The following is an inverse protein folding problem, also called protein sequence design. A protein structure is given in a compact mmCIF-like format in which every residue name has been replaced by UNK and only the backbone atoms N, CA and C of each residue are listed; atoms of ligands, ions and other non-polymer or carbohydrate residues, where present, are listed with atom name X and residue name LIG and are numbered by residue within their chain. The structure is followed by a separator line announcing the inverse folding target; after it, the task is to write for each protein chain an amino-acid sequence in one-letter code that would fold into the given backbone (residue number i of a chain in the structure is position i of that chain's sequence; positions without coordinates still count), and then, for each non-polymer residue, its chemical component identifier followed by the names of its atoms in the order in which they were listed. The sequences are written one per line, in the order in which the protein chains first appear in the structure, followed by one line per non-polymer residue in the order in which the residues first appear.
data_IF_564878539325
#
_entry.id   IF_564878539325
#
_cell.length_a   1.000
_cell.length_b   1.000
_cell.length_c   1.000
_cell.angle_alpha   90.00
_cell.angle_beta   90.00
_cell.angle_gamma   90.00
#
_symmetry.space_group_name_H-M   'P 1'
#
loop_
_entity.id
_entity.type
_entity.pdbx_description
1 polymer ?
#
# COMPACT_ATOMS: atom_id res chain seq x y z
N UNK A 1 -7.73 -47.15 -14.52
CA UNK A 1 -6.52 -47.84 -14.41
C UNK A 1 -6.29 -47.98 -12.71
N UNK A 2 -6.61 -49.36 -12.19
CA UNK A 2 -6.20 -49.91 -11.17
C UNK A 2 -5.99 -50.92 -12.03
N UNK A 3 -4.45 -51.00 -10.82
CA UNK A 3 -3.04 -51.94 -10.99
C UNK A 3 -3.41 -53.19 -10.22
N UNK A 4 -3.31 -54.48 -10.72
CA UNK A 4 -2.66 -55.79 -9.99
C UNK A 4 -2.79 -55.65 -8.95
N UNK A 5 -3.27 -57.52 -8.65
CA UNK A 5 -2.57 -58.57 -7.87
C UNK A 5 -3.59 -59.63 -8.13
N UNK A 6 -3.53 -60.70 -9.08
CA UNK A 6 -2.44 -61.55 -8.27
C UNK A 6 -1.66 -62.73 -9.48
N UNK A 7 -0.31 -63.01 -9.15
CA UNK A 7 0.40 -63.36 -10.02
C UNK A 7 -0.11 -65.28 -9.52
N UNK A 8 -0.40 -65.55 -10.83
CA UNK A 8 0.04 -66.95 -11.25
C UNK A 8 -0.35 -67.28 -12.61
N UNK A 9 0.28 -67.80 -13.44
CA UNK A 9 0.20 -67.77 -14.82
C UNK A 9 -1.19 -68.46 -15.83
N UNK A 10 -2.24 -68.26 -15.30
CA UNK A 10 -3.49 -68.91 -16.13
C UNK A 10 -4.31 -67.99 -16.72
N UNK A 11 -4.63 -67.53 -17.98
CA UNK A 11 -5.84 -66.71 -18.13
C UNK A 11 -6.83 -68.10 -18.03
N UNK A 12 -7.64 -67.98 -17.06
CA UNK A 12 -9.20 -68.45 -17.24
C UNK A 12 -9.91 -67.94 -17.56
N UNK A 13 -10.29 -67.52 -19.03
CA UNK A 13 -11.23 -67.05 -19.86
C UNK A 13 -12.55 -67.94 -19.61
N UNK A 14 -13.63 -67.12 -18.59
CA UNK A 14 -14.69 -68.03 -18.15
C UNK A 14 -15.56 -67.17 -16.96
N UNK A 15 -15.16 -65.97 -16.02
CA UNK A 15 -15.49 -65.91 -14.80
C UNK A 15 -16.39 -64.86 -15.38
N UNK A 16 -17.59 -64.96 -14.45
CA UNK A 16 -19.14 -64.29 -14.40
C UNK A 16 -18.78 -62.73 -14.91
N UNK A 17 -17.70 -62.36 -14.28
CA UNK A 17 -16.85 -61.01 -14.34
C UNK A 17 -16.89 -60.52 -15.88
N UNK A 18 -16.61 -61.65 -16.76
CA UNK A 18 -16.40 -61.09 -18.61
C UNK A 18 -17.91 -60.86 -18.84
N UNK A 19 -19.17 -61.96 -18.53
CA UNK A 19 -20.28 -61.38 -18.96
C UNK A 19 -20.82 -59.91 -19.54
N UNK A 20 -20.45 -58.80 -18.43
CA UNK A 20 -20.94 -57.74 -18.69
C UNK A 20 -19.59 -56.92 -19.81
N UNK A 21 -18.73 -57.16 -20.15
CA UNK A 21 -17.98 -57.55 -21.28
C UNK A 21 -18.13 -57.24 -22.88
N UNK A 22 -19.13 -58.44 -22.99
CA UNK A 22 -19.22 -59.34 -23.83
C UNK A 22 -20.61 -58.90 -24.30
N UNK A 23 -21.64 -58.54 -23.40
CA UNK A 23 -22.89 -58.47 -23.73
C UNK A 23 -22.65 -56.89 -24.12
N UNK A 24 -21.89 -55.55 -23.50
CA UNK A 24 -21.79 -54.42 -23.82
C UNK A 24 -21.20 -54.52 -25.63
N UNK A 25 -20.59 -55.51 -25.72
CA UNK A 25 -20.22 -55.38 -27.55
C UNK A 25 -21.05 -55.74 -28.02
N UNK A 26 -21.69 -56.76 -27.61
CA UNK A 26 -22.80 -57.33 -28.74
C UNK A 26 -24.51 -56.33 -28.38
N UNK A 27 -24.34 -55.23 -27.21
CA UNK A 27 -25.87 -54.28 -27.13
C UNK A 27 -24.78 -53.58 -28.78
N UNK A 28 -23.60 -52.80 -28.56
CA UNK A 28 -23.09 -51.81 -29.77
C UNK A 28 -23.07 -52.24 -31.00
N UNK A 29 -23.11 -54.21 -31.28
CA UNK A 29 -23.14 -54.57 -32.61
C UNK A 29 -24.50 -54.73 -32.71
N UNK A 30 -25.40 -54.93 -31.80
CA UNK A 30 -27.25 -55.26 -31.85
C UNK A 30 -27.58 -53.78 -32.74
N UNK A 31 -27.25 -52.09 -31.80
CA UNK A 31 -27.57 -51.11 -32.06
C UNK A 31 -26.52 -50.56 -33.73
N UNK A 32 -25.36 -51.30 -33.87
CA UNK A 32 -24.88 -50.71 -35.36
C UNK A 32 -26.19 -51.43 -36.22
N UNK A 33 -26.56 -52.84 -35.90
CA UNK A 33 -27.57 -53.44 -37.12
C UNK A 33 -28.56 -52.82 -37.00
N UNK A 34 -29.21 -52.57 -35.87
CA UNK A 34 -30.58 -51.97 -35.99
C UNK A 34 -30.61 -50.37 -36.60
N UNK A 35 -29.66 -49.92 -36.85
CA UNK A 35 -28.95 -48.31 -37.24
C UNK A 35 -28.88 -48.61 -39.04
N UNK A 36 -28.27 -49.81 -39.46
CA UNK A 36 -28.77 -50.29 -40.66
C UNK A 36 -29.89 -50.65 -41.30
N UNK A 37 -30.75 -50.90 -40.44
CA UNK A 37 -31.90 -51.42 -40.77
C UNK A 37 -33.05 -50.05 -40.91
N UNK A 38 -32.62 -48.75 -40.59
CA UNK A 38 -33.51 -47.77 -40.53
C UNK A 38 -33.57 -46.81 -41.89
N UNK A 39 -33.12 -47.48 -43.19
CA UNK A 39 -32.95 -46.79 -44.07
C UNK A 39 -33.60 -46.95 -44.59
N UNK A 40 -34.64 -47.38 -44.69
CA UNK A 40 -35.62 -47.05 -45.86
C UNK A 40 -37.43 -47.59 -45.74
N UNK A 41 -37.97 -46.34 -45.15
CA UNK A 41 -39.63 -46.28 -45.51
C UNK A 41 -39.60 -44.98 -44.98
N UNK A 42 -40.35 -44.07 -46.14
CA UNK A 42 -41.11 -42.78 -46.06
C UNK A 42 -42.28 -42.94 -46.25
N UNK A 43 -42.91 -41.81 -45.25
CA UNK A 43 -44.40 -41.29 -45.71
C UNK A 43 -45.44 -41.51 -44.56
N UNK A 44 -45.30 -40.09 -44.26
CA UNK A 44 -46.52 -39.11 -43.46
C UNK A 44 -46.76 -39.44 -41.93
N UNK A 45 -46.80 -38.38 -41.24
CA UNK A 45 -48.18 -37.49 -40.52
C UNK A 45 -47.47 -36.28 -39.53
N UNK A 46 -47.91 -35.69 -39.50
CA UNK A 46 -48.10 -34.17 -39.03
C UNK A 46 -49.00 -34.91 -37.63
N UNK A 47 -47.89 -35.11 -37.20
CA UNK A 47 -48.14 -34.65 -35.04
C UNK A 47 -46.71 -34.72 -34.19
N UNK A 48 -45.77 -34.20 -34.43
CA UNK A 48 -44.81 -34.46 -33.13
C UNK A 48 -44.01 -33.61 -32.79
N UNK A 49 -44.09 -31.73 -33.15
CA UNK A 49 -43.45 -30.79 -32.48
C UNK A 49 -42.68 -31.35 -31.61
N UNK A 50 -43.43 -31.40 -29.97
CA UNK A 50 -43.29 -31.46 -29.33
C UNK A 50 -42.61 -32.67 -28.45
N UNK A 51 -42.67 -33.59 -28.96
CA UNK A 51 -41.78 -34.78 -28.41
C UNK A 51 -40.67 -34.95 -29.45
N UNK A 52 -40.36 -34.42 -30.11
CA UNK A 52 -38.78 -34.40 -30.21
C UNK A 52 -38.08 -33.05 -29.59
N UNK A 53 -38.20 -32.40 -29.26
CA UNK A 53 -37.96 -31.21 -28.44
C UNK A 53 -37.54 -31.68 -26.94
N UNK A 54 -38.08 -32.72 -26.31
CA UNK A 54 -38.03 -33.31 -25.15
C UNK A 54 -36.77 -34.10 -25.15
N UNK A 55 -37.01 -35.42 -26.40
CA UNK A 55 -35.94 -36.56 -26.41
C UNK A 55 -34.48 -35.42 -26.72
N UNK A 56 -34.34 -34.42 -27.56
CA UNK A 56 -33.14 -33.65 -27.81
C UNK A 56 -32.35 -33.62 -26.03
N UNK A 57 -33.27 -32.93 -25.65
CA UNK A 57 -32.38 -32.38 -23.91
C UNK A 57 -31.96 -33.75 -23.13
N UNK A 58 -33.36 -34.45 -23.27
CA UNK A 58 -32.62 -35.54 -22.32
C UNK A 58 -31.13 -36.29 -22.41
N UNK A 59 -31.06 -35.94 -24.27
CA UNK A 59 -30.18 -36.80 -24.49
C UNK A 59 -28.93 -35.80 -24.78
N UNK A 60 -28.80 -35.01 -23.66
CA UNK A 60 -28.10 -34.21 -23.75
C UNK A 60 -27.71 -33.75 -22.56
N UNK A 61 -28.15 -34.64 -21.83
CA UNK A 61 -27.38 -34.88 -20.15
C UNK A 61 -27.50 -36.46 -19.79
N UNK A 62 -27.29 -37.33 -20.73
CA UNK A 62 -27.19 -38.32 -20.93
C UNK A 62 -25.57 -38.93 -20.75
N UNK A 63 -24.73 -38.10 -21.26
CA UNK A 63 -23.09 -38.55 -20.95
C UNK A 63 -22.64 -38.31 -19.53
N UNK A 64 -23.34 -36.88 -18.82
CA UNK A 64 -23.12 -36.18 -17.73
C UNK A 64 -23.72 -36.63 -16.47
N UNK A 65 -24.38 -37.66 -16.52
CA UNK A 65 -25.35 -38.26 -15.65
C UNK A 65 -24.46 -39.14 -14.76
N UNK A 66 -23.35 -40.41 -15.81
CA UNK A 66 -22.32 -40.66 -14.35
C UNK A 66 -21.64 -40.03 -13.71
N UNK A 67 -21.27 -38.64 -13.94
CA UNK A 67 -20.63 -38.09 -13.56
C UNK A 67 -21.28 -37.30 -12.25
N UNK A 68 -22.54 -37.32 -12.31
CA UNK A 68 -23.09 -36.24 -11.10
C UNK A 68 -23.59 -37.77 -10.36
N UNK A 69 -23.45 -39.14 -10.44
CA UNK A 69 -24.01 -39.84 -9.95
C UNK A 69 -23.21 -40.52 -8.97
N UNK A 70 -21.56 -40.26 -9.71
CA UNK A 70 -20.11 -40.70 -9.43
C UNK A 70 -19.97 -39.19 -7.91
N UNK A 71 -20.01 -38.31 -8.69
CA UNK A 71 -20.01 -37.32 -7.54
C UNK A 71 -21.18 -37.45 -6.26
N UNK A 72 -22.62 -37.75 -6.52
CA UNK A 72 -23.51 -38.33 -5.47
C UNK A 72 -22.83 -39.48 -4.30
N UNK A 73 -22.58 -40.57 -5.33
CA UNK A 73 -21.65 -41.61 -4.76
C UNK A 73 -20.59 -40.83 -3.73
N UNK A 74 -19.96 -40.12 -4.58
CA UNK A 74 -18.95 -40.22 -4.13
C UNK A 74 -18.73 -38.81 -2.13
N UNK A 75 -19.88 -38.07 -2.41
CA UNK A 75 -20.68 -37.14 -1.26
C UNK A 75 -21.01 -38.46 -0.32
N UNK A 76 -21.79 -39.28 -0.51
CA UNK A 76 -22.31 -39.85 0.52
C UNK A 76 -21.56 -41.43 1.14
N UNK A 77 -20.14 -41.68 0.07
CA UNK A 77 -18.88 -42.46 0.61
C UNK A 77 -18.36 -41.03 2.23
N UNK A 78 -18.07 -39.58 1.33
CA UNK A 78 -17.38 -38.48 1.92
C UNK A 78 -18.49 -38.73 3.83
N UNK A 79 -19.59 -38.62 3.53
CA UNK A 79 -20.49 -38.93 4.38
C UNK A 79 -20.38 -39.69 5.81
N UNK A 80 -20.57 -40.90 5.07
CA UNK A 80 -20.31 -42.47 5.77
C UNK A 80 -18.80 -42.56 6.38
N UNK A 81 -17.97 -42.13 5.93
CA UNK A 81 -16.53 -41.63 6.41
C UNK A 81 -16.62 -40.96 7.49
N UNK A 82 -17.18 -39.82 7.56
CA UNK A 82 -17.35 -38.49 8.41
C UNK A 82 -18.17 -39.48 9.66
N UNK A 83 -19.22 -40.07 9.34
CA UNK A 83 -20.52 -40.67 10.69
C UNK A 83 -19.17 -41.87 11.08
N UNK A 84 -18.33 -42.37 10.56
CA UNK A 84 -17.02 -43.94 10.93
C UNK A 84 -16.24 -43.16 11.61
N UNK A 85 -15.63 -42.09 11.68
CA UNK A 85 -14.62 -41.37 12.07
C UNK A 85 -14.53 -39.82 12.63
N UNK A 86 -15.82 -39.72 13.19
CA UNK A 86 -16.21 -38.25 13.80
C UNK A 86 -15.31 -37.48 14.61
N UNK A 87 -14.83 -38.00 15.42
CA UNK A 87 -13.67 -37.41 15.95
C UNK A 87 -12.03 -37.23 15.20
N UNK A 88 -12.20 -37.81 13.64
CA UNK A 88 -10.69 -37.45 12.93
C UNK A 88 -10.98 -36.08 12.60
N UNK A 89 -12.41 -36.19 11.62
CA UNK A 89 -12.94 -35.16 10.79
C UNK A 89 -13.27 -33.48 11.90
N UNK A 90 -13.30 -33.80 12.92
CA UNK A 90 -13.69 -32.63 13.78
C UNK A 90 -11.93 -31.99 14.31
N UNK A 91 -11.09 -33.06 14.21
CA UNK A 91 -10.04 -32.89 14.97
C UNK A 91 -8.97 -32.13 13.76
N UNK A 92 -9.38 -32.62 12.58
CA UNK A 92 -9.18 -32.12 11.40
C UNK A 92 -9.60 -31.00 10.84
N UNK A 93 -11.11 -30.65 10.99
CA UNK A 93 -11.26 -29.24 10.63
C UNK A 93 -10.78 -28.41 11.85
N UNK A 94 -10.63 -28.56 13.22
CA UNK A 94 -10.24 -27.87 14.07
C UNK A 94 -8.78 -27.31 13.83
N UNK A 95 -7.67 -28.10 13.02
CA UNK A 95 -6.60 -28.14 12.68
C UNK A 95 -6.70 -27.22 11.69
N UNK A 96 -7.52 -27.23 10.72
CA UNK A 96 -7.64 -26.39 9.52
C UNK A 96 -7.99 -25.13 9.92
N UNK A 97 -8.93 -24.88 10.44
CA UNK A 97 -9.58 -23.89 11.22
C UNK A 97 -8.20 -22.85 11.95
N UNK A 98 -7.73 -23.86 13.09
CA UNK A 98 -6.47 -22.97 13.52
C UNK A 98 -5.42 -22.94 13.06
N UNK A 99 -4.83 -23.61 12.09
CA UNK A 99 -4.30 -22.72 10.63
C UNK A 99 -4.65 -21.52 9.82
N UNK A 100 -5.93 -21.39 9.24
CA UNK A 100 -6.53 -20.45 8.90
C UNK A 100 -6.58 -19.47 9.90
N UNK A 101 -7.14 -19.68 10.83
CA UNK A 101 -6.86 -18.02 12.24
C UNK A 101 -5.44 -17.69 12.48
N UNK A 102 -4.42 -18.52 12.05
CA UNK A 102 -3.50 -18.25 12.21
C UNK A 102 -2.53 -17.50 11.06
N UNK A 103 -3.37 -17.75 10.21
CA UNK A 103 -2.93 -16.65 8.45
C UNK A 103 -3.69 -15.54 8.49
N UNK A 104 -4.89 -15.54 9.16
CA UNK A 104 -5.42 -14.41 9.79
C UNK A 104 -4.87 -13.23 9.95
N UNK A 105 -4.36 -14.05 11.44
CA UNK A 105 -3.62 -13.19 12.41
C UNK A 105 -2.23 -12.59 11.62
N UNK A 106 -1.70 -13.70 11.13
CA UNK A 106 -0.39 -13.13 10.60
C UNK A 106 -0.84 -12.13 9.26
N UNK A 107 -1.58 -11.63 8.48
CA UNK A 107 -2.36 -11.37 7.69
C UNK A 107 -2.20 -9.76 8.62
N UNK A 108 -3.29 -10.10 9.38
CA UNK A 108 -3.37 -8.21 10.09
C UNK A 108 -2.40 -7.83 10.45
N UNK A 109 -1.14 -8.47 11.32
CA UNK A 109 -0.24 -7.95 11.86
C UNK A 109 0.79 -7.66 10.47
N UNK A 110 1.36 -8.07 9.34
CA UNK A 110 2.02 -7.88 8.69
C UNK A 110 1.14 -6.26 8.07
N UNK A 111 -0.31 -6.28 7.70
CA UNK A 111 -0.71 -5.26 7.42
C UNK A 111 -0.39 -3.99 8.16
N UNK A 112 -0.44 -4.20 9.27
CA UNK A 112 -0.06 -3.14 10.65
C UNK A 112 1.72 -2.79 10.34
N UNK A 113 2.29 -3.72 10.35
CA UNK A 113 4.14 -3.67 10.28
C UNK A 113 3.78 -3.41 8.68
N UNK A 114 3.35 -2.98 7.91
CA UNK A 114 3.36 -2.28 6.61
C UNK A 114 2.90 -1.11 7.22
N UNK A 115 1.71 -1.02 7.39
CA UNK A 115 1.44 0.92 8.26
C UNK A 115 2.65 1.59 8.71
N UNK A 116 3.35 1.08 9.80
CA UNK A 116 3.92 1.18 10.44
C UNK A 116 5.48 1.84 9.51
N UNK A 117 5.35 0.78 8.67
CA UNK A 117 7.09 1.17 7.36
C UNK A 117 6.44 2.35 6.91
N UNK A 118 5.16 2.36 6.49
CA UNK A 118 4.49 3.43 5.81
C UNK A 118 4.07 4.88 6.44
N UNK A 119 4.65 5.19 7.65
CA UNK A 119 4.89 5.89 8.82
C UNK A 119 5.76 6.86 8.19
N UNK A 120 7.46 5.78 8.37
CA UNK A 120 8.86 6.33 7.82
C UNK A 120 8.09 7.00 6.44
N UNK A 121 7.76 6.21 5.80
CA UNK A 121 7.58 6.80 4.29
C UNK A 121 6.64 7.70 3.96
N UNK A 122 5.86 8.39 4.95
CA UNK A 122 5.22 9.68 4.68
C UNK A 122 5.97 11.19 4.89
N UNK A 123 7.14 10.99 5.63
CA UNK A 123 8.61 12.17 5.73
C UNK A 123 9.69 12.28 4.59
N UNK A 124 9.52 13.38 4.23
CA UNK A 124 11.06 13.51 3.74
C UNK A 124 12.28 13.20 4.33
N UNK A 125 13.15 12.55 3.79
CA UNK A 125 14.25 11.88 4.52
C UNK A 125 15.45 13.04 5.03
N UNK A 126 15.23 14.12 4.01
CA UNK A 126 16.25 15.23 4.05
C UNK A 126 15.95 16.14 5.28
N UNK A 127 14.49 16.47 5.12
CA UNK A 127 14.02 17.69 5.99
C UNK A 127 13.06 17.19 7.15
N UNK A 128 13.04 16.23 7.26
CA UNK A 128 11.98 15.27 7.93
C UNK A 128 10.67 16.54 8.60
N UNK A 129 10.15 16.90 7.28
CA UNK A 129 8.90 17.68 6.91
C UNK A 129 7.72 16.62 5.93
N UNK A 130 6.96 16.36 5.83
CA UNK A 130 5.69 15.60 5.38
C UNK A 130 6.20 15.64 4.28
N UNK A 131 6.20 14.39 3.50
CA UNK A 131 6.41 14.29 1.89
C UNK A 131 5.11 14.57 0.93
N UNK A 132 5.26 14.17 -0.36
CA UNK A 132 4.11 14.74 -1.06
C UNK A 132 2.67 13.87 -1.19
N UNK A 133 3.59 12.48 -0.50
CA UNK A 133 1.89 11.26 -0.31
C UNK A 133 1.81 12.07 0.73
N UNK A 134 2.43 12.46 2.12
CA UNK A 134 1.50 12.39 3.09
C UNK A 134 0.73 13.82 2.82
N UNK A 135 1.22 14.99 2.22
CA UNK A 135 0.51 16.06 2.18
C UNK A 135 -0.91 16.02 1.23
N UNK A 136 -0.70 14.97 0.23
CA UNK A 136 -1.99 14.98 -0.31
C UNK A 136 -3.12 14.36 0.12
N UNK A 137 -2.66 13.04 0.78
CA UNK A 137 -3.05 12.93 2.35
C UNK A 137 -4.12 13.74 3.31
N UNK A 138 -3.28 14.08 3.65
CA UNK A 138 -3.81 15.81 4.29
C UNK A 138 -4.97 16.50 3.79
N UNK A 139 -4.29 16.86 2.36
CA UNK A 139 -4.97 17.79 2.08
C UNK A 139 -6.80 16.79 1.58
N UNK A 140 -6.78 15.75 0.61
CA UNK A 140 -8.04 15.06 0.59
C UNK A 140 -8.77 15.07 1.91
N UNK A 141 -8.17 14.80 3.06
CA UNK A 141 -8.78 14.50 4.15
C UNK A 141 -9.40 15.89 4.49
N UNK A 142 -8.56 17.05 4.57
CA UNK A 142 -9.35 18.05 4.74
C UNK A 142 -10.44 18.56 3.75
N UNK A 143 -10.07 18.42 2.70
CA UNK A 143 -11.47 18.97 1.78
C UNK A 143 -12.65 17.42 2.22
N UNK A 144 -12.54 16.67 2.69
CA UNK A 144 -13.34 15.81 2.91
C UNK A 144 -14.18 15.75 4.09
N UNK A 145 -13.71 16.69 4.90
CA UNK A 145 -13.87 17.11 6.40
C UNK A 145 -14.98 18.19 6.07
N UNK A 146 -14.86 19.09 4.70
CA UNK A 146 -15.77 20.38 4.67
C UNK A 146 -17.11 20.24 4.23
N UNK A 147 -17.44 19.01 3.91
CA UNK A 147 -18.59 18.85 4.37
C UNK A 147 -19.76 18.51 5.10
N UNK A 148 -18.69 18.04 5.79
CA UNK A 148 -19.38 18.34 7.71
C UNK A 148 -19.22 19.24 8.47
N UNK A 149 -18.47 20.16 8.06
CA UNK A 149 -18.20 21.44 9.07
C UNK A 149 -17.15 21.95 7.71
N UNK A 150 -17.73 23.48 7.16
CA UNK A 150 -17.56 24.30 6.24
C UNK A 150 -16.08 25.31 6.64
N UNK A 151 -15.33 24.42 7.12
CA UNK A 151 -14.13 25.66 7.87
C UNK A 151 -13.16 25.52 6.08
N UNK A 152 -12.74 27.01 5.76
CA UNK A 152 -12.27 27.02 4.79
C UNK A 152 -10.81 26.32 4.52
N UNK A 153 -9.84 25.85 3.73
CA UNK A 153 -9.02 25.69 3.22
C UNK A 153 -7.90 26.57 2.47
N UNK A 154 -6.77 26.21 2.94
CA UNK A 154 -5.88 27.33 1.88
C UNK A 154 -4.30 26.55 1.32
N UNK A 155 -3.88 26.61 0.51
CA UNK A 155 -3.04 25.56 0.01
C UNK A 155 -2.11 26.87 -0.69
N UNK A 156 -0.72 26.75 -0.01
CA UNK A 156 0.61 27.63 -0.63
C UNK A 156 1.36 26.47 -0.89
N UNK A 157 2.10 27.01 -2.14
CA UNK A 157 3.48 26.52 -2.70
C UNK A 157 3.92 27.87 -2.56
N UNK A 158 5.46 27.06 -2.70
CA UNK A 158 6.71 27.53 -2.60
C UNK A 158 7.62 26.85 -3.02
N UNK A 159 8.42 28.16 -3.57
CA UNK A 159 10.01 27.49 -4.33
C UNK A 159 10.92 28.64 -4.10
N UNK A 160 12.11 27.95 -4.02
CA UNK A 160 13.15 28.80 -3.12
C UNK A 160 13.95 29.46 -4.42
N UNK A 161 14.00 30.76 -5.37
CA UNK A 161 14.43 31.40 -5.82
C UNK A 161 15.62 31.31 -6.30
N UNK A 162 16.33 31.29 -7.06
CA UNK A 162 17.56 30.51 -7.48
C UNK A 162 18.46 30.04 -6.96
N UNK A 163 17.63 28.81 -5.97
CA UNK A 163 18.26 27.35 -5.26
C UNK A 163 19.42 26.98 -6.21
N UNK A 164 19.46 26.55 -7.57
CA UNK A 164 20.35 26.06 -8.38
C UNK A 164 21.62 27.03 -8.25
N UNK A 165 21.13 28.39 -8.21
CA UNK A 165 22.88 28.82 -7.98
C UNK A 165 23.48 29.03 -6.82
N UNK A 166 22.82 28.55 -5.61
CA UNK A 166 23.64 28.09 -4.38
C UNK A 166 23.98 26.67 -4.25
N UNK A 167 23.32 25.64 -5.40
CA UNK A 167 24.42 24.67 -5.47
C UNK A 167 25.47 24.51 -6.59
N UNK A 168 25.00 25.26 -6.94
CA UNK A 168 26.35 25.63 -8.24
C UNK A 168 27.55 26.54 -7.74
N UNK A 169 27.46 26.97 -6.87
CA UNK A 169 28.26 28.03 -6.24
C UNK A 169 28.79 27.39 -4.85
N UNK A 170 27.81 26.63 -4.24
CA UNK A 170 28.40 26.14 -2.69
C UNK A 170 28.43 24.51 -2.55
N UNK A 171 28.08 23.57 -3.90
CA UNK A 171 27.53 22.34 -4.06
C UNK A 171 26.70 21.66 -3.07
N UNK A 172 26.19 20.39 -3.68
CA UNK A 172 24.90 20.08 -3.34
C UNK A 172 24.43 19.81 -2.08
N UNK A 173 25.89 19.66 -0.89
CA UNK A 173 25.91 19.02 0.59
C UNK A 173 25.10 20.97 1.12
N UNK A 174 25.66 21.89 0.54
CA UNK A 174 25.41 23.00 1.30
C UNK A 174 23.58 23.64 0.91
N UNK A 175 23.31 22.65 -0.77
CA UNK A 175 21.97 22.99 -0.99
C UNK A 175 20.95 21.88 0.24
N UNK A 176 21.36 20.75 0.50
CA UNK A 176 20.98 20.27 1.28
C UNK A 176 20.82 20.66 2.78
N UNK A 177 22.05 21.22 2.96
CA UNK A 177 21.26 22.11 4.56
C UNK A 177 20.69 23.30 4.04
N UNK A 178 20.67 23.90 3.34
CA UNK A 178 19.80 25.19 3.00
C UNK A 178 18.46 24.57 2.81
N UNK A 179 18.16 23.65 2.21
CA UNK A 179 16.89 22.76 2.88
C UNK A 179 16.28 22.62 4.06
N UNK A 180 17.20 22.03 4.75
CA UNK A 180 17.26 22.08 6.04
C UNK A 180 16.61 22.70 6.89
N UNK A 181 17.24 23.99 6.94
CA UNK A 181 17.60 25.61 7.27
C UNK A 181 16.25 26.15 6.82
N UNK A 182 15.79 25.57 5.51
CA UNK A 182 14.81 26.57 5.05
C UNK A 182 13.22 25.55 6.33
N UNK A 183 13.12 24.34 5.73
CA UNK A 183 11.67 23.38 6.85
C UNK A 183 12.04 23.61 8.42
N UNK A 184 13.25 24.19 9.08
CA UNK A 184 13.36 24.77 9.99
C UNK A 184 12.84 26.23 10.42
N UNK A 185 12.68 27.30 9.33
CA UNK A 185 12.34 28.39 9.12
C UNK A 185 11.14 28.53 8.88
N UNK A 186 10.39 27.64 8.44
CA UNK A 186 8.53 27.45 7.66
C UNK A 186 8.05 26.43 9.28
N UNK A 187 8.58 25.48 9.43
CA UNK A 187 7.95 25.30 10.83
C UNK A 187 8.08 26.41 12.34
N UNK A 188 9.11 26.95 11.86
CA UNK A 188 9.09 28.17 12.88
C UNK A 188 7.99 29.53 12.79
N UNK A 189 7.88 29.62 11.49
CA UNK A 189 6.87 30.36 10.95
C UNK A 189 5.02 30.68 10.62
N UNK A 190 4.74 29.04 10.90
CA UNK A 190 3.70 28.78 10.76
C UNK A 190 3.27 28.27 12.23
N UNK A 191 1.72 28.26 12.39
CA UNK A 191 1.42 27.22 13.33
C UNK A 191 1.14 26.11 13.50
N UNK A 192 0.94 25.39 14.70
CA UNK A 192 0.98 23.58 14.80
C UNK A 192 -0.32 22.90 14.18
N UNK A 193 -0.97 23.49 13.82
CA UNK A 193 -2.29 22.95 12.99
C UNK A 193 -1.82 23.06 11.31
N UNK A 194 -0.92 23.54 11.15
CA UNK A 194 -0.88 23.73 9.25
C UNK A 194 0.16 22.31 8.90
N UNK A 195 -0.34 21.94 7.77
CA UNK A 195 0.81 20.99 7.48
C UNK A 195 1.61 21.44 6.15
N UNK A 196 2.98 21.41 6.73
CA UNK A 196 4.26 21.62 5.86
C UNK A 196 4.82 20.31 5.39
N UNK A 197 5.08 20.71 3.84
CA UNK A 197 6.00 19.34 2.99
C UNK A 197 6.44 19.82 1.65
N UNK A 198 7.16 19.02 1.70
CA UNK A 198 8.66 19.34 0.91
C UNK A 198 7.94 17.83 -0.53
N UNK A 199 7.85 18.75 -1.63
CA UNK A 199 7.01 18.12 -2.86
C UNK A 199 8.36 17.25 -3.38
N UNK A 200 9.57 17.86 -3.84
CA UNK A 200 10.73 17.52 -4.04
C UNK A 200 11.51 18.94 -4.70
N UNK A 201 13.01 18.48 -4.67
CA UNK A 201 14.06 19.52 -4.82
C UNK A 201 13.98 20.66 -4.07
N UNK A 202 13.38 21.42 -4.73
CA UNK A 202 13.32 23.31 -3.66
C UNK A 202 11.86 23.49 -4.02
N UNK A 203 10.69 22.84 -4.14
CA UNK A 203 9.49 23.35 -3.60
C UNK A 203 8.84 22.75 -2.57
N UNK A 204 8.07 23.29 -1.46
CA UNK A 204 7.83 22.72 -0.79
C UNK A 204 6.45 23.89 -0.77
N UNK A 205 5.04 23.08 0.04
CA UNK A 205 3.96 23.00 0.16
C UNK A 205 3.32 23.18 1.78
N UNK A 206 2.53 23.97 1.81
CA UNK A 206 1.56 24.19 3.17
C UNK A 206 0.05 24.02 2.84
N UNK A 207 -0.63 23.26 3.91
CA UNK A 207 -1.84 23.12 4.19
C UNK A 207 -2.51 24.23 5.68
N UNK A 208 -3.15 24.94 5.06
CA UNK A 208 -3.71 25.71 6.50
C UNK A 208 -5.01 25.43 6.45
N UNK A 209 -6.08 25.27 7.71
CA UNK A 209 -7.48 24.65 7.84
C UNK A 209 -7.59 26.20 8.62
N UNK A 210 -7.89 27.17 7.53
CA UNK A 210 -8.40 28.80 8.14
C UNK A 210 -8.55 29.74 7.38
N UNK A 211 -9.09 30.87 7.67
CA UNK A 211 -9.72 32.04 6.80
C UNK A 211 -8.74 32.26 5.80
N UNK A 212 -9.46 33.12 4.95
CA UNK A 212 -8.32 34.40 3.61
C UNK A 212 -7.77 35.01 4.43
N UNK A 213 -7.79 35.35 5.35
CA UNK A 213 -6.72 36.39 6.24
C UNK A 213 -5.64 35.87 6.88
N UNK A 214 -5.96 35.02 7.99
CA UNK A 214 -4.99 33.64 8.63
C UNK A 214 -4.09 33.38 7.55
N UNK A 215 -4.51 33.10 6.23
CA UNK A 215 -3.70 32.40 5.36
C UNK A 215 -2.87 33.50 4.49
N UNK A 216 -3.04 34.78 4.58
CA UNK A 216 -2.31 35.64 3.90
C UNK A 216 -1.25 35.67 4.80
N UNK A 217 -1.45 36.06 6.42
CA UNK A 217 -1.11 36.48 7.14
C UNK A 217 0.29 35.22 6.99
N UNK A 218 -0.57 34.34 7.08
CA UNK A 218 0.68 33.33 7.32
C UNK A 218 1.66 33.30 6.32
N UNK A 219 1.43 33.61 4.90
CA UNK A 219 2.03 33.80 3.74
C UNK A 219 3.12 34.68 3.87
N UNK A 220 2.73 35.98 4.42
CA UNK A 220 3.78 37.02 5.06
C UNK A 220 4.40 36.66 5.91
N UNK A 221 4.31 36.15 7.04
CA UNK A 221 4.98 35.71 8.20
C UNK A 221 6.09 34.67 7.73
N UNK A 222 5.44 34.05 6.64
CA UNK A 222 6.45 32.52 6.06
C UNK A 222 7.73 33.65 5.24
N UNK A 223 7.32 34.78 4.15
CA UNK A 223 8.01 35.68 3.23
C UNK A 223 8.86 36.52 4.22
N UNK A 224 8.55 36.77 5.03
CA UNK A 224 9.03 37.91 6.02
C UNK A 224 10.63 36.79 6.80
N UNK A 225 10.17 35.72 7.11
CA UNK A 225 11.33 34.87 8.19
C UNK A 225 12.77 34.57 7.21
N UNK A 226 12.17 34.67 5.27
CA UNK A 226 13.78 34.58 5.12
C UNK A 226 13.68 35.93 4.39
N UNK A 227 13.90 37.05 5.16
CA UNK A 227 14.38 38.39 5.06
C UNK A 227 16.18 38.18 5.78
N UNK A 228 16.24 37.43 6.82
CA UNK A 228 17.06 37.39 7.37
C UNK A 228 18.54 36.23 6.72
N UNK A 229 19.39 36.44 6.20
CA UNK A 229 20.47 35.34 5.92
C UNK A 229 20.53 34.14 6.30
N UNK A 230 20.80 32.99 5.75
CA UNK A 230 20.79 31.64 6.36
C UNK A 230 22.51 31.58 6.38
N UNK A 231 22.47 31.09 7.32
CA UNK A 231 24.22 30.88 7.30
C UNK A 231 24.34 29.39 7.41
N UNK A 232 25.06 28.86 6.27
CA UNK A 232 25.65 27.63 5.80
C UNK A 232 27.54 27.81 5.73
N UNK A 233 27.73 26.27 6.78
CA UNK A 233 29.40 26.13 7.02
C UNK A 233 29.67 27.90 6.97
N UNK A 234 29.14 28.71 7.66
CA UNK A 234 29.86 30.20 8.02
C UNK A 234 29.65 31.55 6.85
N UNK A 235 29.21 30.88 5.98
CA UNK A 235 29.04 31.78 4.71
C UNK A 235 27.19 32.24 4.63
N UNK A 236 27.01 33.73 4.63
CA UNK A 236 25.47 34.20 4.79
C UNK A 236 25.01 34.00 3.12
N UNK A 237 24.08 33.61 3.42
CA UNK A 237 23.41 32.77 1.79
C UNK A 237 21.72 33.99 1.86
N UNK A 238 21.53 34.43 1.15
CA UNK A 238 20.42 34.86 1.17
C UNK A 238 19.54 34.39 0.24
N UNK A 239 18.20 33.80 0.42
CA UNK A 239 17.44 33.11 -0.74
C UNK A 239 15.77 33.65 -0.23
N UNK A 240 14.67 33.80 -0.97
CA UNK A 240 13.65 34.14 -0.69
C UNK A 240 12.89 33.39 -1.47
N UNK A 241 11.79 32.64 -1.07
CA UNK A 241 10.98 31.98 -1.66
C UNK A 241 9.42 32.94 -2.88
N UNK A 242 9.38 31.91 -3.99
CA UNK A 242 8.20 32.56 -4.45
C UNK A 242 6.92 32.24 -3.97
N UNK A 243 5.91 32.33 -3.80
CA UNK A 243 4.86 32.13 -2.85
C UNK A 243 3.01 31.95 -3.45
N UNK A 244 3.09 30.88 -4.22
CA UNK A 244 1.36 31.55 -4.44
C UNK A 244 0.38 30.65 -3.83
N UNK A 245 -0.71 30.83 -3.68
CA UNK A 245 -2.11 30.65 -2.56
C UNK A 245 -3.06 30.51 -3.31
N UNK A 246 -3.84 29.51 -2.61
CA UNK A 246 -5.39 29.29 -3.59
C UNK A 246 -5.93 29.10 -1.81
N UNK A 247 -7.16 29.66 -1.67
CA UNK A 247 -8.33 29.62 -0.70
C UNK A 247 -9.68 28.98 -0.86
N UNK A 248 -9.77 27.63 -0.86
CA UNK A 248 -11.38 27.13 -1.08
C UNK A 248 -12.44 27.69 0.44
N UNK A 249 -12.93 28.25 -0.07
CA UNK A 249 -13.99 29.34 0.78
C UNK A 249 -15.62 28.00 1.07
N UNK A 250 -16.42 28.41 2.16
CA UNK A 250 -17.46 27.55 2.59
C UNK A 250 -18.33 27.82 1.03
N UNK A 251 -18.29 26.10 0.19
CA UNK A 251 -19.57 26.91 -0.91
C UNK A 251 -18.62 26.03 -2.38
N UNK A 252 -17.07 26.57 -1.99
CA UNK A 252 -16.68 26.08 -3.55
C UNK A 252 -16.54 24.30 -3.14
N UNK A 253 -17.16 24.32 -4.45
CA UNK A 253 -16.45 22.49 -4.52
C UNK A 253 -15.05 22.46 -5.55
N UNK A 254 -14.03 22.31 -4.79
CA UNK A 254 -13.02 21.83 -5.27
C UNK A 254 -12.29 20.41 -4.61
N UNK A 255 -11.36 20.38 -5.83
CA UNK A 255 -10.76 18.74 -5.71
C UNK A 255 -9.01 19.05 -4.92
N UNK A 256 -8.39 18.15 -4.66
CA UNK A 256 -7.03 18.20 -4.64
C UNK A 256 -6.31 18.67 -5.67
N UNK A 257 -6.48 18.21 -6.92
CA UNK A 257 -5.82 18.88 -8.26
C UNK A 257 -6.10 20.06 -8.31
N UNK A 258 -7.32 20.52 -8.42
CA UNK A 258 -7.69 22.18 -8.36
C UNK A 258 -6.85 22.98 -7.33
N UNK A 259 -6.71 22.90 -6.66
CA UNK A 259 -6.18 23.39 -5.39
C UNK A 259 -4.59 23.48 -5.56
N UNK A 260 -4.03 22.64 -5.94
CA UNK A 260 -2.73 22.76 -6.26
C UNK A 260 -2.21 23.47 -7.45
N UNK A 261 -2.78 22.77 -8.20
CA UNK A 261 -2.71 23.48 -9.70
C UNK A 261 -3.14 25.11 -9.78
N UNK A 262 -4.00 25.86 -9.02
CA UNK A 262 -4.06 26.94 -8.45
C UNK A 262 -3.15 27.77 -7.73
N UNK A 263 -2.60 27.17 -6.73
CA UNK A 263 -1.39 27.59 -5.89
C UNK A 263 -0.61 27.34 -6.80
N UNK A 264 -0.08 26.68 -7.77
CA UNK A 264 0.74 26.59 -8.60
C UNK A 264 1.01 27.58 -9.63
N UNK A 265 0.33 27.80 -10.21
CA UNK A 265 -0.37 28.98 -10.92
C UNK A 265 0.30 30.03 -10.34
N UNK A 266 -0.61 30.58 -9.17
CA UNK A 266 -0.11 31.77 -8.60
C UNK A 266 1.41 31.93 -7.95
N UNK A 267 2.04 30.82 -8.03
CA UNK A 267 3.14 30.96 -7.25
C UNK A 267 3.73 31.18 -8.58
N UNK A 268 3.99 30.52 -9.68
CA UNK A 268 4.62 31.02 -11.10
C UNK A 268 4.50 32.48 -11.29
N UNK A 269 3.17 32.99 -11.16
CA UNK A 269 3.12 34.19 -11.34
C UNK A 269 3.87 35.13 -10.54
N UNK A 270 3.97 34.45 -9.19
CA UNK A 270 5.18 34.97 -8.47
C UNK A 270 6.11 35.32 -9.04
N UNK A 271 6.57 34.33 -9.86
CA UNK A 271 8.07 33.84 -10.36
C UNK A 271 7.75 34.79 -11.55
N UNK A 272 7.34 34.92 -12.61
CA UNK A 272 7.43 36.18 -13.62
C UNK A 272 7.41 37.23 -13.40
N UNK A 273 6.62 37.72 -12.26
CA UNK A 273 6.69 38.92 -11.74
C UNK A 273 8.34 39.58 -11.33
N UNK A 274 9.51 38.59 -11.02
CA UNK A 274 10.62 38.85 -10.78
C UNK A 274 11.20 38.26 -9.05
N UNK A 275 10.13 36.99 -8.86
CA UNK A 275 10.48 36.10 -7.66
C UNK A 275 10.20 36.83 -6.13
N UNK A 276 10.21 36.11 -5.19
CA UNK A 276 10.52 36.75 -3.72
C UNK A 276 9.20 37.33 -3.40
N UNK A 277 7.92 37.04 -3.90
CA UNK A 277 6.73 37.47 -3.67
C UNK A 277 5.98 36.90 -2.98
N UNK A 278 4.33 37.08 -2.87
CA UNK A 278 3.59 36.22 -2.69
C UNK A 278 2.37 36.77 -3.52
N UNK A 279 1.84 36.03 -4.19
CA UNK A 279 0.41 35.57 -4.73
C UNK A 279 -1.04 35.22 -5.03
N UNK A 280 -1.61 35.58 -4.28
CA UNK A 280 -2.81 34.81 -4.72
C UNK A 280 -3.34 34.26 -5.91
N UNK A 281 -4.34 33.06 -6.06
CA UNK A 281 -4.94 32.86 -6.97
C UNK A 281 -6.07 33.34 -7.51
N UNK A 282 -5.89 33.89 -8.28
CA UNK A 282 -7.60 34.79 -9.12
C UNK A 282 -7.74 33.83 -10.11
N UNK A 283 -9.34 33.64 -10.28
CA UNK A 283 -9.88 33.02 -11.11
C UNK A 283 -9.95 34.26 -12.99
N UNK A 284 -9.53 33.66 -13.44
CA UNK A 284 -9.70 35.07 -14.79
C UNK A 284 -8.64 36.16 -15.24
N UNK A 285 -7.51 35.65 -14.42
CA UNK A 285 -6.45 36.47 -14.48
C UNK A 285 -5.78 35.98 -15.86
N UNK A 286 -5.44 36.84 -16.75
CA UNK A 286 -4.43 36.04 -18.22
C UNK A 286 -2.95 35.36 -17.10
N UNK A 287 -3.32 34.11 -17.35
CA UNK A 287 -2.17 33.66 -17.06
C UNK A 287 -1.60 32.65 -18.52
N UNK A 288 -0.78 32.97 -18.88
CA UNK A 288 -0.26 32.66 -20.60
C UNK A 288 0.37 31.05 -20.12
N UNK A 289 -0.58 30.34 -21.01
CA UNK A 289 -0.36 28.95 -21.40
C UNK A 289 0.02 27.85 -20.02
N UNK A 290 -0.91 27.42 -19.18
CA UNK A 290 -0.92 25.93 -18.42
C UNK A 290 -0.17 25.02 -19.02
N UNK A 291 0.59 25.11 -18.94
CA UNK A 291 2.04 23.37 -19.12
C UNK A 291 2.72 24.05 -20.53
N UNK A 292 4.08 24.39 -20.19
CA UNK A 292 6.03 23.28 -20.43
C UNK A 292 5.73 22.97 -19.38
N UNK A 293 5.73 21.69 -19.63
CA UNK A 293 6.52 20.32 -18.57
C UNK A 293 7.92 21.21 -18.66
N UNK A 294 9.11 21.06 -16.97
CA UNK A 294 10.06 21.55 -17.35
C UNK A 294 10.31 20.21 -17.83
N UNK A 295 11.62 20.40 -18.88
CA UNK A 295 12.07 18.96 -19.89
C UNK A 295 13.06 17.99 -19.22
N UNK A 296 13.47 18.36 -17.91
CA UNK A 296 14.59 17.60 -17.01
C UNK A 296 13.84 16.98 -15.68
N UNK A 297 12.80 17.25 -15.01
CA UNK A 297 12.15 16.20 -14.19
C UNK A 297 11.41 15.38 -14.46
N UNK A 298 11.93 13.88 -13.53
CA UNK A 298 11.43 12.89 -14.49
C UNK A 298 10.28 12.64 -13.83
N UNK A 299 9.48 12.70 -15.27
CA UNK A 299 7.87 11.92 -14.95
C UNK A 299 7.99 10.78 -14.54
N UNK A 300 7.70 10.38 -13.26
CA UNK A 300 7.10 9.28 -12.91
C UNK A 300 5.47 9.06 -12.95
N UNK A 301 5.50 8.38 -14.47
CA UNK A 301 4.46 7.79 -15.14
C UNK A 301 4.11 6.80 -13.96
N UNK A 302 2.81 6.63 -13.67
CA UNK A 302 2.16 5.74 -12.81
C UNK A 302 1.87 4.70 -14.39
N UNK A 303 2.59 3.64 -13.95
CA UNK A 303 1.92 2.43 -14.46
C UNK A 303 2.51 1.48 -13.50
N UNK A 304 1.26 0.87 -13.48
CA UNK A 304 1.49 -0.63 -12.41
C UNK A 304 1.95 -1.69 -13.80
N UNK A 305 3.19 -2.22 -12.94
CA UNK A 305 3.59 -3.38 -13.46
C UNK A 305 3.18 -4.69 -13.63
N UNK A 306 2.77 -5.23 -14.78
CA UNK A 306 2.62 -6.99 -14.00
C UNK A 306 4.28 -7.58 -14.04
N UNK A 307 3.18 -8.20 -12.56
CA UNK A 307 4.21 -9.71 -12.68
C UNK A 307 5.23 -10.34 -13.58
N UNK A 308 6.58 -10.78 -12.90
CA UNK A 308 7.67 -10.66 -13.50
C UNK A 308 7.43 -12.57 -13.09
N UNK A 309 7.28 -13.10 -14.38
CA UNK A 309 7.43 -14.73 -14.30
C UNK A 309 8.69 -15.26 -14.45
N UNK A 310 9.32 -16.52 -14.20
CA UNK A 310 10.88 -16.52 -13.65
C UNK A 310 11.37 -16.46 -15.27
N UNK A 311 11.97 -16.45 -15.78
CA UNK A 311 12.88 -16.66 -17.22
C UNK A 311 14.21 -17.92 -17.00
N UNK A 312 14.22 -18.70 -17.54
CA UNK A 312 15.33 -19.95 -17.55
C UNK A 312 16.55 -20.09 -18.11
N UNK A 313 16.96 -20.53 -17.44
CA UNK A 313 18.47 -21.04 -17.95
C UNK A 313 19.41 -20.16 -18.84
N UNK A 314 20.60 -19.90 -18.82
CA UNK A 314 21.58 -19.87 -20.12
C UNK A 314 22.29 -21.33 -20.71
N UNK A 315 22.27 -21.39 -21.68
CA UNK A 315 22.59 -22.87 -22.06
C UNK A 315 24.24 -23.03 -22.64
N UNK A 316 24.72 -24.15 -22.21
CA UNK A 316 25.55 -24.66 -22.85
C UNK A 316 26.53 -23.87 -23.82
N UNK A 317 27.81 -23.61 -23.77
CA UNK A 317 28.73 -23.63 -24.74
C UNK A 317 30.09 -24.15 -24.71
N UNK A 318 30.28 -25.03 -25.05
CA UNK A 318 31.36 -25.83 -25.56
C UNK A 318 32.86 -25.97 -24.99
N UNK A 319 33.39 -26.92 -24.59
CA UNK A 319 34.68 -27.07 -23.98
C UNK A 319 35.52 -26.50 -24.86
N UNK A 320 36.90 -26.21 -24.69
CA UNK A 320 37.95 -26.87 -24.61
C UNK A 320 39.28 -26.47 -23.51
N UNK A 321 40.25 -28.02 -23.20
CA UNK A 321 41.46 -27.84 -23.11
C UNK A 321 41.79 -27.24 -21.71
N UNK A 322 42.75 -27.88 -20.94
CA UNK A 322 43.66 -27.14 -19.66
C UNK A 322 44.73 -27.21 -19.90
N UNK A 323 45.19 -25.75 -19.18
CA UNK A 323 46.89 -25.63 -18.96
C UNK A 323 46.82 -24.90 -17.43
N UNK A 324 48.11 -25.42 -17.16
CA UNK A 324 48.79 -25.59 -15.55
C UNK A 324 49.30 -24.05 -15.40
N UNK A 325 49.16 -23.80 -14.34
CA UNK A 325 50.55 -22.73 -13.94
C UNK A 325 49.88 -22.05 -12.33
N UNK A 326 50.22 -22.53 -11.43
CA UNK A 326 50.80 -22.60 -10.19
C UNK A 326 51.40 -21.43 -10.05
N UNK A 327 51.17 -20.94 -8.38
CA UNK A 327 51.76 -20.03 -7.37
C UNK A 327 51.07 -18.77 -7.66
N UNK A 328 50.47 -18.37 -6.50
CA UNK A 328 51.91 -17.69 -5.45
C UNK A 328 50.94 -17.57 -4.01
N UNK A 329 51.63 -17.92 -2.70
CA UNK A 329 50.95 -17.78 -1.26
C UNK A 329 51.27 -16.48 -1.34
N UNK A 330 51.00 -15.44 -0.12
CA UNK A 330 52.11 -15.00 0.99
C UNK A 330 51.16 -15.50 2.63
N UNK A 331 52.20 -16.15 3.31
CA UNK A 331 51.96 -16.86 4.84
C UNK A 331 52.66 -15.29 5.48
N UNK A 332 52.39 -16.11 6.68
CA UNK A 332 52.94 -15.33 8.16
C UNK A 332 53.05 -14.22 8.50
N UNK A 333 52.78 -13.39 9.51
CA UNK A 333 53.12 -14.29 10.90
C UNK A 333 52.30 -13.92 11.84
N UNK A 334 52.01 -14.67 13.37
CA UNK A 334 51.60 -14.06 14.25
C UNK A 334 52.46 -14.06 15.38
N UNK A 335 52.30 -13.16 16.43
CA UNK A 335 53.21 -12.73 17.35
C UNK A 335 52.26 -11.95 18.67
N UNK A 336 51.67 -12.78 19.11
CA UNK A 336 52.03 -13.04 20.51
C UNK A 336 52.21 -11.25 21.99
N UNK A 337 51.31 -11.41 22.23
CA UNK A 337 50.98 -11.03 23.59
C UNK A 337 51.40 -9.91 24.30
N UNK A 338 50.36 -8.29 25.42
CA UNK A 338 51.16 -7.79 26.41
C UNK A 338 49.79 -8.38 27.11
N UNK A 339 49.70 -8.66 28.77
CA UNK A 339 48.57 -7.82 29.39
C UNK A 339 49.36 -7.03 30.30
N UNK A 340 48.51 -6.15 30.61
CA UNK A 340 48.63 -5.42 32.24
C UNK A 340 47.09 -4.92 32.44
N UNK A 341 46.74 -5.14 33.29
CA UNK A 341 46.71 -5.26 34.77
C UNK A 341 46.44 -3.70 35.49
N UNK A 342 44.77 -3.78 36.27
CA UNK A 342 45.21 -2.63 37.56
C UNK A 342 43.93 -1.90 37.02
N UNK A 343 42.34 -1.92 37.77
CA UNK A 343 42.33 -2.07 39.27
C UNK A 343 41.08 -1.91 40.12
N UNK A 344 40.20 -2.47 40.00
CA UNK A 344 38.85 -2.14 40.49
C UNK A 344 39.31 -1.47 42.50
N UNK A 345 38.37 -0.64 42.84
CA UNK A 345 37.50 -1.00 43.96
C UNK A 345 36.05 -0.34 44.04
N UNK A 346 35.36 -0.85 44.12
CA UNK A 346 33.57 -0.60 44.29
C UNK A 346 33.54 -0.07 45.73
N UNK A 347 31.97 0.57 45.83
CA UNK A 347 31.50 0.71 47.42
C UNK A 347 31.68 2.45 47.84
N UNK A 348 30.38 2.53 47.84
CA UNK A 348 29.91 3.31 49.71
C UNK A 348 28.33 3.74 48.97
N UNK A 349 27.30 2.56 49.47
CA UNK A 349 25.79 2.77 50.10
C UNK A 349 25.89 3.67 51.06
N UNK A 350 25.01 4.74 51.31
CA UNK A 350 24.24 5.24 52.88
C UNK A 350 23.80 6.63 52.75
N UNK A 351 22.57 7.06 53.31
CA UNK A 351 21.67 6.89 54.02
C UNK A 351 20.75 8.06 54.11
N UNK A 352 19.58 8.09 54.55
CA UNK A 352 18.62 8.52 55.01
C UNK A 352 18.92 10.29 55.23
N UNK A 353 17.78 11.13 55.90
CA UNK A 353 16.38 10.12 56.81
C UNK A 353 14.92 11.01 56.29
N UNK A 354 14.00 10.06 57.13
CA UNK A 354 12.72 10.26 57.26
C UNK A 354 12.22 11.71 57.46
N UNK A 355 11.06 12.26 57.99
CA UNK A 355 10.45 13.03 59.09
C UNK A 355 9.09 13.30 58.44
N UNK A 356 8.20 12.36 59.37
CA UNK A 356 6.34 11.94 59.46
C UNK A 356 5.58 12.80 60.33
N UNK A 357 4.47 13.02 60.39
CA UNK A 357 3.37 13.23 61.49
C UNK A 357 2.20 14.54 60.96
N UNK A 358 1.45 14.71 61.09
CA UNK A 358 -0.09 13.90 61.62
C UNK A 358 -1.14 14.84 60.91
N UNK A 359 -2.15 14.16 60.68
CA UNK A 359 -3.82 13.25 61.36
C UNK A 359 -4.55 14.72 61.37
N UNK A 360 -5.47 14.79 61.60
CA UNK A 360 -6.79 15.16 62.18
C UNK A 360 -7.90 15.69 60.70
N UNK A 361 -9.11 15.48 60.50
CA UNK A 361 -10.34 14.90 61.11
C UNK A 361 -11.37 15.73 61.15
N UNK A 362 -12.66 16.20 60.89
CA UNK A 362 -13.91 16.04 61.10
C UNK A 362 -14.23 18.37 61.45
N UNK A 363 -15.18 19.00 60.72
CA UNK A 363 -16.81 18.37 60.43
C UNK A 363 -17.11 19.13 59.66
N UNK A 364 -18.64 19.20 58.87
CA UNK A 364 -19.67 19.95 59.37
C UNK A 364 -19.69 21.09 58.17
N UNK A 365 -21.21 20.79 57.61
CA UNK A 365 -21.80 22.19 57.09
C UNK A 365 -22.34 21.99 55.55
N UNK A 366 -23.19 21.63 55.15
CA UNK A 366 -24.39 21.98 54.36
C UNK A 366 -25.52 22.60 55.11
N UNK A 367 -26.66 23.43 54.34
CA UNK A 367 -26.88 23.31 52.72
C UNK A 367 -27.53 24.65 52.69
N UNK A 368 -27.62 25.36 50.86
CA UNK A 368 -28.45 25.74 51.08
C UNK A 368 -28.60 26.25 49.29
N UNK A 369 -29.85 25.50 48.67
CA UNK A 369 -30.49 25.79 47.86
C UNK A 369 -30.59 27.09 47.64
N UNK A 370 -31.27 27.39 46.13
CA UNK A 370 -32.22 26.92 45.36
C UNK A 370 -32.54 28.34 44.42
N UNK A 371 -33.08 28.24 42.81
CA UNK A 371 -33.24 28.97 42.15
C UNK A 371 -33.01 29.01 40.80
N UNK A 372 -32.94 28.20 39.66
CA UNK A 372 -33.59 28.78 38.15
C UNK A 372 -34.69 29.75 37.58
N UNK A 373 -35.14 30.29 37.28
CA UNK A 373 -34.67 30.33 35.66
C UNK A 373 -34.62 30.96 34.77
N UNK A 374 -34.07 30.53 33.39
CA UNK A 374 -34.33 30.92 31.90
C UNK A 374 -35.60 31.97 31.84
N UNK A 375 -35.02 32.85 31.24
CA UNK A 375 -35.76 33.62 29.51
C UNK A 375 -35.23 34.94 28.99
N UNK A 376 -34.85 35.25 28.06
CA UNK A 376 -35.78 35.74 26.53
C UNK A 376 -34.67 35.39 25.71
#
# INVERSE_FOLDING_TARGET
MIVFQTGIGSYHTGELVDLPRVAGLGLVALAALASLRESSTAVSDEASETGAEVTSRIRLWLPYLPLVLAAAIGLGHLMDQVRRWPFLFAALGILVAAALARQLVVLVENQALLAEVAQEAFRDSLTGLANRTRFLNRLERAIAARDQRPTPIAVLCLDLDNFKQVNDALGHPAGDELLVRVAGLLTASLDETATIARLGGDEFAVLIEGSVEETQAAAHRVLDAFDAAIVIDGVPVTVRPSIGYTVATAGSSCTVDELLRHADLAMYAAKREGGERIRSFVPDAPFPDAHARHPNAPVSTIRATPEATPSAAPGNASARGPARTRAVLPSLHRTRRHRCCGGWPATRRQHRPNGTVRRAAESGGRPWASGLPWRY
#
